data_IF_328605813557
#
_entry.id   IF_328605813557
#
_cell.length_a   1.000
_cell.length_b   1.000
_cell.length_c   1.000
_cell.angle_alpha   90.00
_cell.angle_beta   90.00
_cell.angle_gamma   90.00
#
_symmetry.space_group_name_H-M   'P 1'
#
loop_
_entity.id
_entity.type
_entity.pdbx_description
1 polymer ?
#
# COMPACT_ATOMS: atom_id res chain seq x y z
N UNK A 1 1.89 -14.30 11.84
CA UNK A 1 1.38 -12.78 12.59
C UNK A 1 0.45 -12.56 11.72
N UNK A 2 -0.76 -12.01 12.29
CA UNK A 2 -2.23 -11.64 11.88
C UNK A 2 -1.53 -9.92 11.13
N UNK A 3 -2.33 -9.75 10.13
CA UNK A 3 -2.45 -8.18 9.14
C UNK A 3 -3.03 -7.80 10.01
N UNK A 4 -2.97 -6.68 10.85
CA UNK A 4 -3.90 -5.83 11.31
C UNK A 4 -4.14 -4.92 10.83
N UNK A 5 -5.52 -4.78 9.91
CA UNK A 5 -5.96 -3.75 9.25
C UNK A 5 -6.72 -2.54 9.66
N UNK A 6 -6.78 -1.40 9.98
CA UNK A 6 -8.04 -0.22 9.83
C UNK A 6 -9.20 -0.87 8.83
N UNK A 7 -10.23 -0.38 9.40
CA UNK A 7 -11.32 -1.06 9.31
C UNK A 7 -11.63 -0.19 7.29
N UNK A 8 -11.15 0.62 7.41
CA UNK A 8 -11.49 1.34 6.00
C UNK A 8 -10.52 1.47 5.30
N UNK A 9 -9.25 0.28 5.65
CA UNK A 9 -8.10 -0.30 4.81
C UNK A 9 -8.67 -0.70 3.20
N UNK A 10 -8.71 0.09 2.25
CA UNK A 10 -8.99 -0.38 1.14
C UNK A 10 -7.63 -1.72 0.19
N UNK A 11 -6.68 -1.30 0.95
CA UNK A 11 -5.70 -1.98 0.14
C UNK A 11 -4.94 -3.26 1.47
N UNK A 12 -4.62 -4.26 0.93
CA UNK A 12 -3.76 -5.37 1.93
C UNK A 12 -2.31 -5.49 1.82
N UNK A 13 -1.51 -6.25 2.15
CA UNK A 13 0.30 -6.42 1.80
C UNK A 13 -0.05 -7.22 0.90
N UNK A 14 -1.14 -8.50 0.68
CA UNK A 14 -0.81 -9.29 -0.72
C UNK A 14 -1.12 -8.46 -1.65
N UNK A 15 -2.32 -7.70 -1.71
CA UNK A 15 -2.70 -6.83 -3.00
C UNK A 15 -0.78 -5.82 -3.36
N UNK A 16 -0.73 -5.31 -2.49
CA UNK A 16 0.49 -4.85 -2.78
C UNK A 16 1.47 -5.33 -3.20
N UNK A 17 1.84 -6.17 -2.67
CA UNK A 17 2.92 -7.12 -3.41
C UNK A 17 2.55 -7.71 -4.79
N UNK A 18 1.29 -8.39 -4.75
CA UNK A 18 0.98 -8.56 -6.37
C UNK A 18 1.28 -7.15 -7.48
N UNK A 19 0.50 -6.34 -7.18
CA UNK A 19 0.87 -4.87 -8.20
C UNK A 19 2.23 -4.44 -8.11
N UNK A 20 3.03 -4.76 -7.01
CA UNK A 20 4.50 -4.54 -7.58
C UNK A 20 5.12 -5.91 -8.65
N UNK A 21 4.97 -6.73 -8.02
CA UNK A 21 5.40 -7.77 -9.26
C UNK A 21 4.40 -8.23 -10.17
N UNK A 22 3.53 -7.48 -10.40
CA UNK A 22 2.59 -7.44 -11.93
C UNK A 22 3.21 -6.62 -12.89
N UNK A 23 3.50 -7.54 -14.32
CA UNK A 23 3.74 -6.45 -15.50
C UNK A 23 2.71 -6.16 -16.02
N UNK A 24 1.28 -6.05 -15.55
CA UNK A 24 0.09 -5.53 -16.10
C UNK A 24 0.32 -3.99 -16.43
N UNK A 25 -0.33 -3.51 -16.82
CA UNK A 25 -0.74 -2.05 -16.88
C UNK A 25 -1.32 -1.37 -15.66
N UNK A 26 -1.60 0.03 -15.20
CA UNK A 26 -2.05 0.07 -14.11
C UNK A 26 -3.17 0.51 -14.10
N UNK A 27 -3.98 0.77 -15.70
CA UNK A 27 -5.31 0.50 -15.63
C UNK A 27 -6.01 -0.54 -15.40
N UNK A 28 -5.43 -2.08 -15.53
CA UNK A 28 -5.81 -3.17 -15.40
C UNK A 28 -5.53 -3.93 -14.13
N UNK A 29 -4.56 -3.35 -13.74
CA UNK A 29 -4.16 -3.29 -12.15
C UNK A 29 -5.74 -2.53 -11.17
N UNK A 30 -6.05 -1.54 -11.71
CA UNK A 30 -6.88 -0.80 -10.94
C UNK A 30 -8.19 -1.41 -10.88
N UNK A 31 -8.33 -1.72 -12.09
CA UNK A 31 -9.97 -2.74 -12.43
C UNK A 31 -9.90 -3.80 -11.82
N UNK A 32 -9.03 -4.55 -11.45
CA UNK A 32 -8.57 -6.18 -11.19
C UNK A 32 -8.80 -5.88 -9.47
N UNK A 33 -8.97 -4.54 -9.05
CA UNK A 33 -8.38 -4.74 -7.53
C UNK A 33 -9.48 -3.25 -7.27
N UNK A 34 -10.14 -2.87 -7.88
CA UNK A 34 -11.35 -2.09 -7.90
C UNK A 34 -10.62 -0.48 -6.98
N UNK A 35 -9.48 -0.53 -7.01
CA UNK A 35 -8.53 1.06 -6.51
C UNK A 35 -8.73 1.54 -7.77
N UNK A 36 -8.06 3.19 -7.53
CA UNK A 36 -7.85 4.20 -8.33
C UNK A 36 -5.97 3.84 -8.67
N UNK A 37 -6.06 4.12 -10.05
CA UNK A 37 -4.30 4.35 -11.06
C UNK A 37 -3.54 4.61 -10.31
N UNK A 38 -3.95 6.19 -9.41
CA UNK A 38 -2.78 6.47 -8.50
C UNK A 38 -2.34 5.83 -7.34
N UNK A 39 -3.39 4.67 -6.80
CA UNK A 39 -2.61 4.15 -6.27
C UNK A 39 -2.15 3.12 -6.38
N UNK A 40 -2.27 2.32 -7.64
CA UNK A 40 -1.73 1.14 -8.40
C UNK A 40 -0.30 1.35 -8.44
N UNK A 41 0.15 2.55 -9.10
CA UNK A 41 1.50 3.69 -9.66
C UNK A 41 2.23 3.78 -8.37
N UNK A 42 1.59 4.29 -7.12
CA UNK A 42 2.04 4.21 -5.74
C UNK A 42 2.50 2.97 -5.31
N UNK A 43 2.11 2.07 -5.34
CA UNK A 43 2.46 0.43 -5.23
C UNK A 43 3.15 -0.15 -5.92
N UNK A 44 3.19 0.26 -6.86
CA UNK A 44 4.09 -0.53 -7.94
C UNK A 44 5.76 -0.25 -8.03
N UNK A 45 5.61 0.92 -7.87
CA UNK A 45 7.26 1.27 -7.28
C UNK A 45 7.51 1.25 -6.10
N UNK A 46 6.91 0.64 -5.38
CA UNK A 46 7.58 0.80 -3.59
C UNK A 46 8.56 -0.57 -3.34
N UNK A 47 9.43 -0.30 -2.78
CA UNK A 47 10.34 -1.61 -2.46
C UNK A 47 9.81 -1.92 -0.75
N UNK A 48 8.95 -1.38 0.16
CA UNK A 48 8.33 -1.25 1.25
C UNK A 48 7.00 -1.57 0.75
N UNK A 49 6.35 -2.21 1.63
CA UNK A 49 5.08 -2.22 1.50
C UNK A 49 4.26 -2.42 2.85
N UNK A 50 4.88 -2.16 3.91
CA UNK A 50 4.73 -2.23 5.44
C UNK A 50 4.39 -0.71 5.53
N UNK A 51 3.31 -0.45 6.49
CA UNK A 51 2.95 0.85 7.13
C UNK A 51 4.00 1.56 7.57
N UNK A 52 4.51 2.80 7.68
CA UNK A 52 5.39 3.47 8.51
C UNK A 52 5.20 3.39 9.58
N UNK A 53 5.21 3.55 11.11
CA UNK A 53 5.07 4.13 12.15
C UNK A 53 4.68 5.64 11.62
N UNK A 54 3.80 5.69 12.65
CA UNK A 54 3.17 7.14 12.34
C UNK A 54 4.04 7.86 13.94
N UNK A 55 4.55 7.09 14.80
CA UNK A 55 5.16 7.46 16.18
C UNK A 55 6.50 8.27 15.58
N UNK A 56 6.49 9.50 16.76
CA UNK A 56 7.36 10.52 16.48
C UNK A 56 8.78 9.75 16.59
N UNK A 57 10.15 9.83 16.21
CA UNK A 57 11.38 9.31 16.38
C UNK A 57 11.77 10.40 17.89
N UNK A 58 11.37 11.45 17.76
CA UNK A 58 11.59 12.73 18.88
C UNK A 58 10.73 13.61 18.71
N UNK A 59 10.22 14.08 19.91
CA UNK A 59 9.30 14.63 21.10
C UNK A 59 10.22 15.81 21.35
N UNK A 60 9.91 17.28 20.99
CA UNK A 60 10.60 18.32 21.96
C UNK A 60 9.48 18.91 22.82
N UNK A 61 9.07 18.57 24.21
CA UNK A 61 8.55 19.39 25.06
C UNK A 61 9.00 20.92 25.28
N UNK A 62 8.30 22.01 25.72
CA UNK A 62 8.29 23.41 25.85
C UNK A 62 8.68 23.53 27.34
#
# INVERSE_FOLDING_TARGET
MKQEYHSNATTNLHMRLDINKSNLTNLMLANKFGISEPTVSKWKNRAIFEDKSSRPHTIHYA
#
